data_IF_549757085119
#
_entry.id   IF_549757085119
#
_cell.length_a   1.000
_cell.length_b   1.000
_cell.length_c   1.000
_cell.angle_alpha   90.00
_cell.angle_beta   90.00
_cell.angle_gamma   90.00
#
_symmetry.space_group_name_H-M   'P 1'
#
loop_
_entity.id
_entity.type
_entity.pdbx_description
1 polymer ?
#
# COMPACT_ATOMS: atom_id res chain seq x y z
N UNK A 1 46.40 -40.92 -22.30
CA UNK A 1 44.89 -40.99 -22.58
C UNK A 1 44.60 -40.51 -21.34
N UNK A 2 43.67 -39.33 -21.82
CA UNK A 2 42.38 -39.10 -22.29
C UNK A 2 41.47 -39.00 -21.61
N UNK A 3 40.70 -37.90 -21.14
CA UNK A 3 38.62 -37.30 -21.56
C UNK A 3 39.09 -36.30 -20.66
N UNK A 4 39.05 -35.29 -20.74
CA UNK A 4 37.97 -34.69 -20.94
C UNK A 4 36.63 -34.46 -19.78
N UNK A 5 36.23 -33.53 -19.51
CA UNK A 5 35.75 -32.80 -18.50
C UNK A 5 34.36 -32.28 -19.39
N UNK A 6 33.41 -31.99 -19.70
CA UNK A 6 32.44 -31.46 -20.09
C UNK A 6 31.12 -30.51 -19.01
N UNK A 7 30.95 -29.70 -18.05
CA UNK A 7 29.84 -28.90 -18.28
C UNK A 7 29.02 -28.66 -17.20
N UNK A 8 29.79 -27.22 -17.16
CA UNK A 8 29.06 -25.74 -16.37
C UNK A 8 27.97 -25.82 -17.01
N UNK A 9 26.70 -26.07 -16.59
CA UNK A 9 25.22 -25.52 -16.70
C UNK A 9 25.43 -24.24 -15.67
N UNK A 10 25.62 -23.12 -16.75
CA UNK A 10 24.80 -21.27 -16.14
C UNK A 10 23.23 -22.39 -16.32
N UNK A 11 22.85 -21.95 -15.03
CA UNK A 11 21.39 -21.14 -14.81
C UNK A 11 21.14 -20.40 -15.02
N UNK A 12 20.97 -19.41 -15.99
CA UNK A 12 20.48 -17.90 -15.49
C UNK A 12 19.16 -17.77 -15.35
N UNK A 13 18.29 -18.07 -14.59
CA UNK A 13 16.90 -17.69 -13.72
C UNK A 13 16.82 -16.19 -13.29
N UNK A 14 16.87 -15.76 -14.03
CA UNK A 14 16.21 -14.16 -14.06
C UNK A 14 15.06 -14.66 -14.49
N UNK A 15 13.96 -14.10 -13.76
CA UNK A 15 12.42 -13.77 -14.02
C UNK A 15 12.06 -12.85 -14.92
N UNK A 16 11.37 -12.94 -16.09
CA UNK A 16 11.22 -12.02 -16.99
C UNK A 16 10.38 -10.61 -16.95
N UNK A 17 11.11 -10.06 -16.72
CA UNK A 17 10.44 -8.67 -16.39
C UNK A 17 10.06 -8.03 -18.00
N UNK A 18 8.55 -8.45 -18.08
CA UNK A 18 7.79 -7.83 -19.17
C UNK A 18 7.11 -6.09 -19.07
N UNK A 19 7.94 -5.71 -19.13
CA UNK A 19 7.51 -4.02 -18.98
C UNK A 19 7.06 -3.59 -20.23
N UNK A 20 5.38 -3.33 -20.21
CA UNK A 20 5.33 -2.68 -21.58
C UNK A 20 4.96 -0.91 -21.06
N UNK A 21 5.68 -0.22 -21.78
CA UNK A 21 5.85 0.84 -21.88
C UNK A 21 4.49 1.84 -22.16
N UNK A 22 3.43 2.45 -21.71
CA UNK A 22 2.99 3.49 -22.22
C UNK A 22 3.58 4.58 -22.40
N UNK A 23 4.15 4.83 -23.53
CA UNK A 23 4.53 6.16 -24.52
C UNK A 23 4.05 7.44 -23.68
N UNK A 24 4.65 8.12 -22.61
CA UNK A 24 4.69 9.77 -22.63
C UNK A 24 5.29 10.51 -23.56
N UNK A 25 4.47 11.69 -24.10
CA UNK A 25 4.91 12.65 -25.27
C UNK A 25 6.67 13.24 -24.98
N UNK A 26 7.57 12.74 -25.92
CA UNK A 26 8.22 13.71 -26.22
C UNK A 26 8.96 14.52 -25.77
N UNK A 27 9.98 14.53 -24.32
CA UNK A 27 10.79 15.85 -24.38
C UNK A 27 10.50 16.37 -22.76
N UNK A 28 9.54 15.84 -21.73
CA UNK A 28 9.32 16.56 -20.30
C UNK A 28 9.21 14.91 -19.47
N UNK A 29 10.17 15.00 -18.57
CA UNK A 29 9.89 14.01 -17.62
C UNK A 29 8.68 14.44 -16.58
N UNK A 30 8.25 13.71 -16.08
CA UNK A 30 7.12 13.87 -14.88
C UNK A 30 7.49 14.11 -13.82
N UNK A 31 6.85 15.50 -13.37
CA UNK A 31 6.91 15.40 -11.81
C UNK A 31 6.01 14.68 -10.96
N UNK A 32 6.49 14.74 -9.76
CA UNK A 32 5.70 13.92 -8.74
C UNK A 32 4.08 13.53 -8.91
N UNK A 33 3.28 15.10 -9.36
CA UNK A 33 2.01 14.89 -8.88
C UNK A 33 1.61 14.27 -10.26
N UNK A 34 2.30 14.60 -11.49
CA UNK A 34 2.08 13.63 -12.95
C UNK A 34 2.22 12.23 -12.59
N UNK A 35 3.01 11.91 -11.50
CA UNK A 35 3.79 10.02 -11.08
C UNK A 35 2.66 9.78 -11.17
N UNK A 36 1.84 10.64 -9.97
CA UNK A 36 0.59 9.91 -8.86
C UNK A 36 -0.66 10.04 -9.80
N UNK A 37 -0.74 11.20 -10.54
CA UNK A 37 -1.57 10.75 -11.98
C UNK A 37 -1.87 9.73 -12.57
N UNK A 38 -0.61 9.34 -13.26
CA UNK A 38 -0.26 8.75 -14.02
C UNK A 38 -0.58 6.80 -13.50
N UNK A 39 -0.33 6.46 -12.34
CA UNK A 39 -0.59 5.23 -11.79
C UNK A 39 -1.67 5.25 -11.24
N UNK A 40 -2.45 6.41 -11.32
CA UNK A 40 -4.22 6.59 -10.27
C UNK A 40 -4.57 6.17 -11.45
N UNK A 41 -4.39 6.85 -12.94
CA UNK A 41 -5.00 6.42 -14.12
C UNK A 41 -4.45 4.77 -14.81
N UNK A 42 -3.43 4.49 -14.67
CA UNK A 42 -3.17 3.01 -15.08
C UNK A 42 -3.74 2.32 -14.33
N UNK A 43 -4.05 2.38 -12.89
CA UNK A 43 -4.65 1.47 -12.48
C UNK A 43 -6.54 1.32 -12.66
N UNK A 44 -6.91 1.98 -13.30
CA UNK A 44 -8.26 1.43 -14.41
C UNK A 44 -8.41 0.47 -14.79
N UNK A 45 -7.35 0.16 -15.27
CA UNK A 45 -7.13 -1.27 -16.35
C UNK A 45 -7.51 -2.31 -15.09
N UNK A 46 -7.11 -1.91 -13.59
CA UNK A 46 -7.83 -3.26 -13.29
C UNK A 46 -9.37 -3.26 -13.01
N UNK A 47 -9.89 -2.35 -13.29
CA UNK A 47 -10.99 -2.05 -13.04
C UNK A 47 -12.02 -2.88 -13.93
N UNK A 48 -13.23 -3.97 -13.85
CA UNK A 48 -14.08 -3.81 -14.85
C UNK A 48 -15.64 -3.96 -14.47
N UNK A 49 -16.35 -3.64 -15.42
CA UNK A 49 -18.15 -3.55 -15.31
C UNK A 49 -18.31 -4.89 -14.20
N UNK A 50 -19.15 -4.22 -13.33
CA UNK A 50 -19.33 -4.45 -11.97
C UNK A 50 -18.74 -5.31 -10.52
N UNK A 51 -17.60 -4.78 -11.01
CA UNK A 51 -16.90 -4.95 -9.72
C UNK A 51 -17.52 -3.76 -8.34
N UNK A 52 -17.04 -4.51 -7.68
CA UNK A 52 -16.59 -3.81 -5.83
C UNK A 52 -15.45 -3.56 -6.07
N UNK A 53 -15.00 -2.36 -5.46
CA UNK A 53 -13.65 -2.07 -5.51
C UNK A 53 -13.45 -0.74 -4.07
N UNK A 54 -12.72 -1.63 -3.73
CA UNK A 54 -11.96 -1.04 -2.31
C UNK A 54 -10.83 0.26 -3.41
N UNK A 55 -11.20 1.44 -2.16
CA UNK A 55 -10.78 2.65 -2.50
C UNK A 55 -9.44 2.93 -0.99
N UNK A 56 -8.46 2.95 -0.97
CA UNK A 56 -7.31 3.19 -0.07
C UNK A 56 -7.49 4.85 0.05
N UNK A 57 -6.32 5.27 0.91
CA UNK A 57 -6.28 6.70 1.64
C UNK A 57 -5.33 7.26 1.22
N UNK A 58 -5.06 9.12 1.11
CA UNK A 58 -3.70 9.40 1.28
C UNK A 58 -3.97 10.43 -0.55
N UNK A 59 -2.87 10.99 -1.15
CA UNK A 59 -2.40 11.64 -1.87
C UNK A 59 -3.08 11.06 -3.18
N UNK A 60 -2.19 10.00 -3.55
CA UNK A 60 -2.30 9.14 -4.63
C UNK A 60 -3.49 8.60 -4.67
N UNK A 61 -4.02 7.87 -3.76
CA UNK A 61 -5.27 7.17 -3.81
C UNK A 61 -6.98 8.30 -4.16
N UNK A 62 -6.23 9.50 -3.79
CA UNK A 62 -7.39 10.79 -3.91
C UNK A 62 -7.33 10.67 -5.76
N UNK A 63 -5.98 10.92 -6.22
CA UNK A 63 -6.12 10.70 -7.72
C UNK A 63 -6.73 9.64 -8.38
N UNK A 64 -6.83 8.01 -7.73
CA UNK A 64 -7.23 7.21 -8.37
C UNK A 64 -8.91 7.52 -8.18
N UNK A 65 -9.61 8.54 -6.91
CA UNK A 65 -10.99 8.53 -6.97
C UNK A 65 -11.22 9.09 -8.10
N UNK A 66 -10.45 10.76 -8.46
CA UNK A 66 -11.27 11.06 -9.63
C UNK A 66 -10.77 10.45 -10.65
N UNK A 67 -9.68 9.56 -11.40
CA UNK A 67 -9.86 8.83 -12.41
C UNK A 67 -11.12 7.99 -12.04
N UNK A 68 -11.42 7.05 -11.07
CA UNK A 68 -12.51 6.42 -10.97
C UNK A 68 -14.12 6.79 -10.98
N UNK A 69 -13.71 8.48 -10.82
CA UNK A 69 -15.28 8.89 -10.88
C UNK A 69 -15.79 8.77 -12.71
N UNK A 70 -14.32 9.06 -13.53
CA UNK A 70 -14.52 9.07 -14.75
C UNK A 70 -15.40 7.29 -15.64
N UNK A 71 -15.59 6.33 -14.73
CA UNK A 71 -15.80 5.08 -15.49
C UNK A 71 -17.19 4.55 -14.07
N UNK A 72 -17.79 5.75 -12.86
CA UNK A 72 -18.27 5.05 -12.00
C UNK A 72 -19.66 4.50 -12.46
N UNK A 73 -20.23 4.96 -13.69
CA UNK A 73 -21.51 4.06 -14.53
C UNK A 73 -21.12 2.58 -14.84
N UNK A 74 -19.90 2.40 -14.14
CA UNK A 74 -19.33 0.52 -14.55
C UNK A 74 -19.08 0.11 -13.56
N UNK A 75 -19.19 0.57 -12.24
CA UNK A 75 -18.87 -0.44 -11.26
C UNK A 75 -19.74 -0.18 -10.68
N UNK A 76 -19.98 -1.92 -9.64
CA UNK A 76 -21.15 -1.68 -9.08
C UNK A 76 -21.20 -0.98 -7.61
N UNK A 77 -20.14 -0.97 -6.92
CA UNK A 77 -20.23 0.08 -5.75
C UNK A 77 -18.30 0.38 -5.00
N UNK A 78 -18.08 1.10 -4.18
CA UNK A 78 -16.94 0.53 -3.56
C UNK A 78 -16.70 1.03 -2.52
N UNK A 79 -15.98 0.36 -1.27
CA UNK A 79 -15.80 0.43 0.08
C UNK A 79 -14.55 1.32 0.32
N UNK A 80 -14.56 2.16 0.85
CA UNK A 80 -13.55 3.19 1.18
C UNK A 80 -12.71 2.41 2.62
N UNK A 81 -11.54 3.22 2.84
CA UNK A 81 -10.53 2.67 3.72
C UNK A 81 -10.27 3.73 5.19
N UNK A 82 -11.48 5.12 4.84
CA UNK A 82 -11.62 5.93 5.60
C UNK A 82 -12.55 7.07 5.48
N UNK A 83 -13.18 7.39 6.67
CA UNK A 83 -14.29 8.31 6.47
C UNK A 83 -14.05 9.74 5.75
N UNK A 84 -12.50 9.88 5.05
CA UNK A 84 -12.22 11.31 4.20
C UNK A 84 -12.04 10.65 2.65
N UNK A 85 -12.04 9.06 2.25
CA UNK A 85 -11.92 8.50 1.07
C UNK A 85 -13.35 8.47 0.92
N UNK A 86 -14.13 8.23 1.58
CA UNK A 86 -15.66 7.97 1.80
C UNK A 86 -16.53 9.01 1.19
N UNK A 87 -16.08 10.22 2.13
CA UNK A 87 -16.74 11.28 2.07
C UNK A 87 -15.87 12.37 0.12
N UNK A 88 -14.66 11.88 -0.37
CA UNK A 88 -14.53 12.10 -1.47
C UNK A 88 -15.57 11.54 -2.47
N UNK A 89 -15.42 9.92 -2.51
CA UNK A 89 -16.28 9.08 -3.32
C UNK A 89 -17.64 9.50 -3.34
N UNK A 90 -18.26 9.62 -2.27
CA UNK A 90 -19.70 11.03 -2.24
C UNK A 90 -20.07 11.94 -3.24
N UNK A 91 -18.59 12.43 -2.99
CA UNK A 91 -18.79 14.20 -3.45
C UNK A 91 -18.89 13.56 -5.22
N UNK A 92 -18.27 13.01 -6.07
CA UNK A 92 -18.29 12.37 -7.10
C UNK A 92 -19.15 11.79 -7.19
N UNK A 93 -20.34 11.48 -6.63
CA UNK A 93 -21.29 10.40 -6.63
C UNK A 93 -21.41 9.39 -7.30
N UNK A 94 -20.34 8.64 -6.58
CA UNK A 94 -19.68 7.11 -6.42
C UNK A 94 -20.23 6.59 -4.94
N UNK A 95 -21.41 5.60 -5.47
CA UNK A 95 -21.40 4.85 -4.08
C UNK A 95 -20.56 4.49 -3.31
N UNK A 96 -20.57 4.14 -1.88
CA UNK A 96 -20.15 4.02 -0.84
C UNK A 96 -20.55 2.69 0.31
N UNK A 97 -20.30 1.57 0.20
CA UNK A 97 -21.09 0.73 0.62
C UNK A 97 -19.77 0.75 1.89
N UNK A 98 -20.91 0.18 3.09
CA UNK A 98 -19.87 -0.53 4.37
C UNK A 98 -19.66 -2.15 4.18
N UNK A 99 -18.34 -2.23 4.58
CA UNK A 99 -17.75 -3.57 4.41
C UNK A 99 -18.38 -4.62 4.40
N UNK A 100 -19.26 -4.89 5.52
CA UNK A 100 -20.36 -5.44 6.40
C UNK A 100 -21.53 -5.76 5.56
N UNK A 101 -21.97 -5.34 4.32
CA UNK A 101 -22.61 -5.27 3.38
C UNK A 101 -22.34 -6.16 2.07
N UNK A 102 -20.95 -5.95 1.90
CA UNK A 102 -20.29 -6.77 0.61
C UNK A 102 -19.35 -7.96 1.21
N UNK A 103 -19.65 -8.92 0.24
CA UNK A 103 -19.30 -10.59 0.83
C UNK A 103 -17.98 -10.50 0.66
N UNK A 104 -17.19 -9.64 -0.90
CA UNK A 104 -16.24 -9.36 -1.43
C UNK A 104 -15.95 -8.36 -1.88
N UNK A 105 -14.21 -8.10 -1.97
CA UNK A 105 -14.16 -6.50 -2.71
C UNK A 105 -13.17 -7.25 -4.02
N UNK A 106 -13.54 -6.82 -5.53
CA UNK A 106 -13.00 -7.80 -6.76
C UNK A 106 -11.33 -7.21 -6.47
N UNK A 107 -11.06 -6.33 -6.37
CA UNK A 107 -9.75 -5.09 -6.14
C UNK A 107 -10.10 -3.76 -5.44
N UNK A 108 -8.72 -3.61 -4.89
CA UNK A 108 -8.24 -2.72 -3.87
C UNK A 108 -7.14 -2.21 -5.01
N UNK A 109 -7.40 -0.61 -4.42
CA UNK A 109 -6.41 0.20 -4.82
C UNK A 109 -6.19 0.81 -3.50
N UNK A 110 -4.56 1.40 -3.45
CA UNK A 110 -3.99 2.35 -1.99
C UNK A 110 -2.55 2.52 -2.71
N UNK A 111 -2.42 3.56 -2.02
CA UNK A 111 -0.92 3.99 -1.88
C UNK A 111 -0.50 3.17 -1.39
N UNK A 112 1.17 3.87 -1.01
CA UNK A 112 2.11 3.22 0.24
C UNK A 112 2.83 4.08 0.59
N UNK A 113 3.83 4.55 1.77
CA UNK A 113 4.68 5.43 2.01
C UNK A 113 6.08 4.55 1.96
N UNK A 114 6.57 3.60 1.91
CA UNK A 114 7.21 2.36 1.59
C UNK A 114 6.73 1.69 0.69
N UNK A 115 7.38 1.00 -0.63
CA UNK A 115 7.59 -0.48 -0.86
C UNK A 115 8.81 -1.07 -1.32
N UNK A 116 9.21 -2.41 -1.05
CA UNK A 116 10.12 -3.29 -1.76
C UNK A 116 9.96 -4.17 -3.23
N UNK A 117 11.02 -4.49 -3.23
CA UNK A 117 11.13 -5.34 -4.14
C UNK A 117 10.34 -7.01 -4.44
N UNK A 118 9.86 -7.00 -3.16
CA UNK A 118 8.78 -7.86 -2.94
C UNK A 118 7.47 -7.72 -2.50
N UNK A 119 7.41 -6.69 -3.06
CA UNK A 119 5.65 -5.90 -3.01
C UNK A 119 5.27 -5.70 -1.33
N UNK A 120 5.71 -5.76 -1.05
CA UNK A 120 6.20 -5.43 0.81
C UNK A 120 5.50 -3.65 0.97
N UNK A 121 5.01 -3.24 1.91
CA UNK A 121 4.51 -1.98 1.86
C UNK A 121 4.51 -1.55 3.45
N UNK A 122 4.70 -0.42 3.41
CA UNK A 122 4.71 0.18 4.78
C UNK A 122 3.64 1.64 4.08
N UNK A 123 2.39 1.59 4.99
CA UNK A 123 1.45 2.37 5.07
C UNK A 123 0.61 3.01 6.31
N UNK A 124 0.04 4.09 6.22
CA UNK A 124 -1.04 4.77 7.65
C UNK A 124 -0.08 5.83 7.52
N UNK A 125 0.68 7.13 6.68
CA UNK A 125 1.08 7.95 7.17
C UNK A 125 -0.37 9.06 7.25
N UNK A 126 -1.29 8.46 6.74
CA UNK A 126 -2.58 9.26 6.72
C UNK A 126 -3.28 8.36 8.08
N UNK A 127 -3.01 7.59 8.85
CA UNK A 127 -3.55 7.11 9.67
C UNK A 127 -4.61 5.86 9.70
N UNK A 128 -5.00 5.92 8.21
CA UNK A 128 -5.99 4.78 8.13
C UNK A 128 -5.89 3.04 7.75
N UNK A 129 -4.06 3.09 8.72
CA UNK A 129 -3.76 1.95 8.55
C UNK A 129 -4.38 0.51 8.76
N UNK A 130 -5.65 0.68 9.81
CA UNK A 130 -6.24 -0.35 10.23
C UNK A 130 -7.31 -0.52 9.18
N UNK A 131 -7.65 0.61 8.75
CA UNK A 131 -8.97 0.00 7.93
C UNK A 131 -8.84 -0.44 6.53
N UNK A 132 -7.23 0.37 6.04
CA UNK A 132 -6.70 0.01 4.81
C UNK A 132 -6.02 -1.59 4.62
N UNK A 133 -5.92 -2.19 5.84
CA UNK A 133 -5.30 -3.85 6.12
C UNK A 133 -6.92 -4.60 6.07
N UNK A 134 -7.71 -4.35 6.43
CA UNK A 134 -8.94 -4.68 6.55
C UNK A 134 -9.31 -4.92 4.88
N UNK A 135 -9.41 -3.74 4.46
CA UNK A 135 -9.97 -3.97 3.06
C UNK A 135 -8.99 -4.74 2.04
N UNK A 136 -7.71 -4.66 2.64
CA UNK A 136 -6.42 -5.34 1.62
C UNK A 136 -7.26 -6.82 1.61
N UNK A 137 -7.61 -7.33 3.11
CA UNK A 137 -7.51 -8.65 3.64
C UNK A 137 -8.56 -9.18 2.90
N UNK A 138 -9.73 -8.17 2.58
CA UNK A 138 -11.27 -8.69 2.38
C UNK A 138 -10.87 -9.20 0.63
N UNK A 139 -9.62 -8.27 -0.22
CA UNK A 139 -9.43 -7.70 -1.31
C UNK A 139 -9.48 -9.04 -2.13
N UNK A 140 -9.75 -9.26 -3.59
CA UNK A 140 -9.21 -10.37 -4.08
C UNK A 140 -7.79 -10.17 -5.07
N UNK A 141 -7.97 -9.01 -5.35
CA UNK A 141 -6.62 -8.90 -5.93
C UNK A 141 -6.25 -6.98 -5.01
N UNK A 142 -5.14 -6.96 -4.81
CA UNK A 142 -4.55 -5.48 -4.27
C UNK A 142 -3.67 -4.87 -5.48
N UNK A 143 -3.68 -3.72 -5.43
CA UNK A 143 -3.39 -2.64 -7.17
C UNK A 143 -2.57 -1.51 -5.95
N UNK A 144 -1.05 -2.02 -5.49
CA UNK A 144 -0.70 -0.87 -5.44
C UNK A 144 -0.58 0.23 -6.22
N UNK A 145 -0.93 1.51 -6.20
CA UNK A 145 -0.28 3.02 -6.33
C UNK A 145 0.83 3.59 -6.17
N UNK A 146 2.29 3.74 -6.58
CA UNK A 146 3.09 4.45 -5.84
C UNK A 146 3.88 5.52 -7.08
N UNK A 147 4.64 6.54 -6.27
CA UNK A 147 5.57 6.91 -7.20
C UNK A 147 6.92 6.51 -7.15
N UNK A 148 8.01 6.26 -7.72
CA UNK A 148 9.39 5.64 -7.75
C UNK A 148 10.19 6.11 -5.78
N UNK A 149 10.02 7.10 -6.00
CA UNK A 149 10.60 7.71 -4.55
C UNK A 149 9.89 6.53 -3.53
N UNK A 150 8.87 6.12 -3.73
CA UNK A 150 8.09 5.01 -2.63
C UNK A 150 9.08 3.63 -2.81
N UNK A 151 9.65 3.40 -3.68
CA UNK A 151 10.15 2.08 -3.91
C UNK A 151 11.68 1.87 -3.11
N UNK A 152 12.38 1.42 -2.20
CA UNK A 152 13.64 1.32 -1.48
C UNK A 152 13.61 -0.25 -0.96
N UNK A 153 14.96 -0.22 -0.66
CA UNK A 153 15.70 -1.43 -0.95
C UNK A 153 15.74 -2.15 0.82
N UNK A 154 15.76 -1.63 1.56
CA UNK A 154 15.50 -1.26 3.23
C UNK A 154 14.42 -0.38 3.63
N UNK A 155 13.20 -1.39 4.19
CA UNK A 155 12.22 -0.42 4.80
C UNK A 155 12.44 0.33 6.47
N UNK A 156 11.66 1.52 6.48
CA UNK A 156 12.22 1.94 7.90
C UNK A 156 12.50 3.68 7.89
N UNK A 157 12.92 3.82 6.13
CA UNK A 157 12.68 5.23 6.35
C UNK A 157 11.71 6.05 6.62
N UNK A 158 10.67 5.80 6.63
CA UNK A 158 9.22 6.52 6.60
C UNK A 158 8.97 5.94 8.42
N UNK A 159 8.97 6.32 9.28
CA UNK A 159 8.44 6.05 10.88
C UNK A 159 7.19 5.05 10.37
N UNK A 160 7.58 3.65 11.36
CA UNK A 160 6.08 2.38 10.71
C UNK A 160 4.77 3.01 12.04
N UNK A 161 4.04 3.22 11.17
CA UNK A 161 2.53 3.75 11.92
C UNK A 161 2.57 2.33 13.31
N UNK A 162 1.95 2.71 14.23
CA UNK A 162 1.06 1.19 14.82
C UNK A 162 -0.22 1.87 15.34
N UNK A 163 -1.36 1.69 15.48
CA UNK A 163 -2.49 2.02 16.37
C UNK A 163 -2.43 1.09 17.15
N UNK A 164 -2.98 1.82 18.14
CA UNK A 164 -2.70 1.93 19.56
C UNK A 164 -4.14 2.15 20.58
N UNK A 165 -4.31 0.90 21.14
CA UNK A 165 -5.63 1.23 21.99
C UNK A 165 -5.06 2.35 23.36
N UNK A 166 -5.77 3.61 23.47
CA UNK A 166 -5.28 4.73 23.97
C UNK A 166 -4.78 4.23 25.67
N UNK A 167 -5.21 3.17 26.54
CA UNK A 167 -4.58 3.00 27.48
C UNK A 167 -3.72 2.30 27.46
N UNK A 168 -3.39 1.83 26.60
CA UNK A 168 -1.89 1.12 25.96
C UNK A 168 -0.72 1.69 25.81
N UNK A 169 -0.70 2.64 24.97
CA UNK A 169 -0.25 3.82 24.44
C UNK A 169 1.12 3.60 25.13
N UNK A 170 1.72 3.71 26.52
CA UNK A 170 2.83 4.13 27.45
C UNK A 170 3.41 2.57 27.51
N UNK A 171 2.59 1.32 27.48
CA UNK A 171 3.19 0.14 27.51
C UNK A 171 3.42 -0.48 26.43
N UNK A 172 2.59 -0.43 25.33
CA UNK A 172 2.85 -0.30 23.78
C UNK A 172 4.67 0.26 23.27
N UNK A 173 4.65 1.72 24.03
CA UNK A 173 5.84 2.44 23.54
C UNK A 173 6.94 1.97 24.27
N UNK A 174 6.70 0.80 25.69
CA UNK A 174 7.87 0.35 26.08
C UNK A 174 8.34 -0.60 25.19
N UNK A 175 7.64 -1.31 24.95
CA UNK A 175 7.67 -2.68 24.54
C UNK A 175 8.28 -2.33 22.81
N UNK A 176 8.03 -1.17 21.88
CA UNK A 176 8.56 -1.32 20.78
C UNK A 176 9.68 -0.66 20.78
N UNK A 177 10.55 0.27 22.15
CA UNK A 177 11.81 0.65 22.34
C UNK A 177 12.73 -0.75 22.82
N UNK A 178 12.06 -2.27 23.05
CA UNK A 178 12.91 -3.37 23.46
C UNK A 178 12.97 -3.91 22.12
N UNK A 179 12.04 -3.73 20.89
CA UNK A 179 12.47 -4.16 19.36
C UNK A 179 13.52 -3.06 18.94
N UNK A 180 14.12 -2.22 19.26
CA UNK A 180 15.00 -1.27 18.95
C UNK A 180 14.27 -0.10 18.06
N UNK A 181 12.97 0.13 18.14
CA UNK A 181 12.28 1.64 17.76
C UNK A 181 12.83 2.74 18.91
N UNK A 182 12.55 3.71 17.98
CA UNK A 182 12.16 5.03 19.07
C UNK A 182 10.82 5.57 18.42
N UNK A 183 9.69 5.56 19.49
CA UNK A 183 8.06 5.40 18.95
C UNK A 183 8.03 6.85 19.89
N UNK A 184 6.93 7.70 18.79
CA UNK A 184 6.79 8.57 18.46
C UNK A 184 5.24 8.86 18.71
N UNK A 185 4.80 9.20 19.92
CA UNK A 185 3.31 9.51 20.10
C UNK A 185 3.01 10.74 18.96
N UNK A 186 1.74 10.55 18.09
CA UNK A 186 1.26 11.12 16.83
C UNK A 186 0.39 12.55 17.49
N UNK A 187 0.44 13.21 17.91
CA UNK A 187 0.04 14.33 18.91
C UNK A 187 -1.24 15.17 18.29
N UNK A 188 -2.37 15.40 18.95
CA UNK A 188 -3.67 15.37 18.00
C UNK A 188 -4.24 15.03 17.46
N UNK A 189 -3.95 13.31 16.75
CA UNK A 189 -4.37 12.62 16.19
C UNK A 189 -5.24 11.43 16.65
N UNK A 190 -6.52 11.29 16.46
CA UNK A 190 -7.01 10.28 16.42
C UNK A 190 -8.16 9.62 15.37
N UNK A 191 -7.56 8.42 15.23
CA UNK A 191 -7.98 7.32 13.93
C UNK A 191 -9.29 7.41 13.87
N UNK A 192 -10.30 7.19 12.90
CA UNK A 192 -11.48 6.78 12.31
C UNK A 192 -11.72 5.53 13.52
N UNK A 193 -11.04 4.93 14.27
CA UNK A 193 -11.73 3.95 15.22
C UNK A 193 -11.39 4.39 16.37
N UNK A 194 -11.22 5.92 16.45
CA UNK A 194 -11.44 6.36 17.97
C UNK A 194 -9.63 5.62 18.87
N UNK A 195 -8.68 5.51 18.37
CA UNK A 195 -7.70 4.89 18.77
C UNK A 195 -6.27 6.11 18.56
N UNK A 196 -5.19 6.08 19.21
CA UNK A 196 -3.82 6.66 18.77
C UNK A 196 -2.63 6.24 18.43
N UNK A 197 -1.85 7.10 17.62
CA UNK A 197 -1.07 6.45 16.48
C UNK A 197 0.09 6.36 17.54
N UNK A 198 1.17 5.69 17.25
CA UNK A 198 2.46 5.80 17.87
C UNK A 198 3.77 5.52 16.46
N UNK A 199 4.58 6.37 15.77
CA UNK A 199 5.15 6.50 14.89
C UNK A 199 6.27 6.30 15.18
N UNK A 200 6.71 4.72 14.70
CA UNK A 200 8.65 4.44 15.41
C UNK A 200 9.36 5.12 14.18
N UNK A 201 10.45 5.62 14.95
CA UNK A 201 11.49 5.58 14.09
C UNK A 201 12.73 4.73 14.68
N UNK A 202 13.76 5.14 13.25
CA UNK A 202 14.75 4.41 13.57
C UNK A 202 15.08 3.03 13.28
N UNK A 203 14.10 2.44 12.81
CA UNK A 203 14.55 1.03 12.37
C UNK A 203 14.58 0.82 10.77
N UNK A 204 15.30 -0.15 10.82
CA UNK A 204 15.97 -1.15 9.09
C UNK A 204 14.90 -2.14 9.59
N UNK A 205 13.95 -1.96 8.66
CA UNK A 205 13.90 -3.29 8.64
C UNK A 205 13.58 -4.39 7.53
N UNK A 206 14.71 -5.44 7.37
CA UNK A 206 15.31 -6.30 7.01
C UNK A 206 14.28 -7.51 7.09
N UNK A 207 13.72 -7.65 8.08
CA UNK A 207 12.29 -9.17 7.75
C UNK A 207 10.90 -8.38 8.02
N UNK A 208 10.21 -7.77 7.12
CA UNK A 208 8.82 -7.05 7.34
C UNK A 208 7.73 -8.03 7.70
N UNK A 209 7.82 -8.99 7.10
CA UNK A 209 7.25 -10.41 7.57
C UNK A 209 7.12 -10.82 9.04
N UNK A 210 8.58 -11.10 9.57
CA UNK A 210 8.62 -11.10 10.58
C UNK A 210 7.95 -10.30 11.65
N UNK A 211 8.71 -8.94 11.23
CA UNK A 211 7.92 -8.06 12.44
C UNK A 211 6.43 -7.44 12.30
N UNK A 212 5.95 -7.61 11.36
CA UNK A 212 4.44 -7.78 11.21
C UNK A 212 3.88 -8.70 12.72
N UNK A 213 4.23 -9.93 12.46
CA UNK A 213 4.12 -10.89 13.17
C UNK A 213 4.26 -10.84 14.83
N UNK A 214 5.66 -10.20 14.95
CA UNK A 214 5.96 -9.64 16.27
C UNK A 214 4.95 -8.76 16.91
N UNK A 215 4.77 -7.61 16.27
CA UNK A 215 4.22 -6.89 16.48
C UNK A 215 2.50 -6.57 16.53
N UNK A 216 1.54 -8.04 15.72
CA UNK A 216 0.39 -8.33 15.87
C UNK A 216 0.02 -8.98 17.78
N UNK A 217 1.26 -9.63 17.91
CA UNK A 217 1.57 -10.44 19.51
C UNK A 217 1.60 -9.23 20.58
N UNK A 218 1.46 -8.06 20.26
CA UNK A 218 1.38 -7.28 21.33
C UNK A 218 0.30 -6.51 21.81
N UNK A 219 -0.09 -7.48 23.06
CA UNK A 219 -1.50 -6.63 23.91
C UNK A 219 -1.21 -4.91 23.56
N UNK A 220 -2.37 -4.14 22.82
CA UNK A 220 -3.19 -3.44 23.38
C UNK A 220 -2.24 -2.91 21.77
N UNK A 221 -1.59 -3.45 20.79
CA UNK A 221 -1.88 -2.85 19.55
C UNK A 221 -3.00 -3.27 18.83
N UNK A 222 -3.53 -2.25 18.27
CA UNK A 222 -4.68 -2.47 17.15
C UNK A 222 -4.22 -3.30 15.86
N UNK A 223 -3.29 -2.75 15.15
CA UNK A 223 -2.61 -2.91 13.68
C UNK A 223 -1.31 -2.02 13.78
N UNK A 224 -0.58 -2.53 13.20
CA UNK A 224 1.00 -1.95 12.37
C UNK A 224 0.33 -1.89 10.89
N UNK A 225 1.48 -0.92 10.62
CA UNK A 225 1.74 -0.41 9.13
C UNK A 225 2.49 -1.27 8.42
N UNK A 226 2.70 -2.04 8.54
CA UNK A 226 3.62 -3.24 7.44
C UNK A 226 2.19 -4.39 7.05
N UNK A 227 2.59 -4.45 5.87
CA UNK A 227 1.85 -4.90 4.93
C UNK A 227 2.77 -5.95 4.13
N UNK A 228 3.33 -6.98 5.13
CA UNK A 228 4.25 -7.94 4.52
C UNK A 228 3.25 -9.36 4.42
N UNK A 229 2.67 -9.97 5.37
CA UNK A 229 1.69 -10.81 5.39
C UNK A 229 0.91 -11.11 4.51
N UNK A 230 0.35 -9.80 4.47
CA UNK A 230 -0.65 -9.59 2.73
C UNK A 230 -0.15 -8.71 1.94
N UNK A 231 1.17 -8.92 1.12
CA UNK A 231 1.87 -7.90 0.34
C UNK A 231 0.42 -7.24 -0.90
N UNK A 232 0.98 -6.10 -1.31
CA UNK A 232 0.26 -5.72 -3.15
C UNK A 232 0.33 -7.40 -3.82
N UNK A 233 -0.21 -7.18 -4.75
CA UNK A 233 -0.84 -8.63 -5.78
C UNK A 233 0.18 -7.61 -6.72
N UNK A 234 0.00 -6.38 -7.35
CA UNK A 234 0.62 -5.28 -8.35
C UNK A 234 1.21 -4.05 -7.41
N UNK A 235 2.50 -4.21 -7.72
CA UNK A 235 2.56 -2.43 -7.78
C UNK A 235 2.87 -1.40 -8.90
N UNK A 236 2.29 -0.35 -9.23
CA UNK A 236 2.18 0.20 -10.28
C UNK A 236 3.01 1.65 -9.77
N UNK A 237 4.14 1.78 -10.40
CA UNK A 237 5.75 2.04 -10.07
C UNK A 237 5.18 3.76 -11.48
N UNK A 238 4.71 5.04 -10.65
CA UNK A 238 4.98 6.09 -11.68
C UNK A 238 6.56 6.38 -11.64
N UNK A 239 7.30 6.66 -12.61
CA UNK A 239 8.88 7.20 -12.94
C UNK A 239 8.46 8.76 -13.93
N UNK A 240 9.52 9.15 -13.90
CA UNK A 240 9.47 10.18 -14.97
C UNK A 240 9.17 9.66 -15.96
N UNK A 241 9.92 8.49 -16.79
CA UNK A 241 9.30 7.98 -18.20
C UNK A 241 8.24 7.52 -18.43
N UNK A 242 7.16 7.33 -17.65
CA UNK A 242 6.07 6.54 -17.37
C UNK A 242 5.54 5.46 -15.88
N UNK A 243 5.04 4.34 -16.67
CA UNK A 243 4.45 3.54 -15.51
C UNK A 243 5.00 2.12 -15.77
N UNK A 244 5.61 1.89 -14.83
CA UNK A 244 6.32 0.50 -14.32
C UNK A 244 5.47 -0.31 -13.55
N UNK A 245 4.84 -0.97 -14.25
CA UNK A 245 4.57 -2.51 -13.32
C UNK A 245 5.04 -3.98 -12.76
N UNK A 246 4.85 -4.02 -11.59
CA UNK A 246 6.00 -5.16 -10.62
C UNK A 246 4.52 -5.86 -10.33
N UNK A 247 5.51 -7.32 -10.51
CA UNK A 247 4.19 -8.48 -9.94
C UNK A 247 4.82 -9.50 -9.34
#
# INVERSE_FOLDING_TARGET
MGFLDPGLRRDDDYPNMRGEFVSASKGRKMNQDEMKQAVAKAALEYIKPGMIVGVGTGSTANYFIDELATIKGQIETTVASSEASAERLKGHGIPVEDLNMVDVIDVYVDGADESNKYLHLMKGGGGALTREKIVAAVAKQFVCIADESKLVDIMGEFPLPIEVIPMARSYVARELVKLGGQPAYREGFVTDNGNVILDIHGLQIMNPVELEQQLNNIVGIVTNGLFAMRPADVLLLGTPDGVKTLT
#
